data_IF_443793718539
#
_entry.id   IF_443793718539
#
_cell.length_a   1.000
_cell.length_b   1.000
_cell.length_c   1.000
_cell.angle_alpha   90.00
_cell.angle_beta   90.00
_cell.angle_gamma   90.00
#
_symmetry.space_group_name_H-M   'P 1'
#
loop_
_entity.id
_entity.type
_entity.pdbx_description
1 polymer ?
#
# COMPACT_ATOMS: atom_id res chain seq x y z
N UNK A 1 -15.54 8.27 -15.99
CA UNK A 1 -14.06 8.33 -15.71
C UNK A 1 -13.18 10.00 -15.15
N UNK A 2 -13.14 9.41 -13.92
CA UNK A 2 -12.37 11.19 -13.69
C UNK A 2 -11.09 10.90 -13.34
N UNK A 3 -10.72 9.68 -13.50
CA UNK A 3 -9.00 9.32 -13.77
C UNK A 3 -8.81 8.54 -14.69
N UNK A 4 -7.23 9.99 -15.83
CA UNK A 4 -6.67 9.63 -16.73
C UNK A 4 -5.85 7.87 -16.75
N UNK A 5 -5.34 7.50 -15.72
CA UNK A 5 -4.86 6.88 -15.15
C UNK A 5 -4.91 6.08 -14.08
N UNK A 6 -4.91 4.20 -14.12
CA UNK A 6 -5.56 3.55 -12.87
C UNK A 6 -3.92 2.94 -12.15
N UNK A 7 -3.59 2.56 -11.36
CA UNK A 7 -2.00 2.24 -10.92
C UNK A 7 -2.72 1.30 -9.98
N UNK A 8 -3.07 0.02 -9.92
CA UNK A 8 -3.22 -1.03 -9.09
C UNK A 8 -1.94 -1.54 -8.07
N UNK A 9 -2.14 -2.06 -6.69
CA UNK A 9 -0.80 -2.22 -6.43
C UNK A 9 -1.02 -3.37 -5.44
N UNK A 10 -0.65 -4.72 -5.29
CA UNK A 10 -1.29 -6.21 -4.48
C UNK A 10 0.38 -6.28 -4.29
N UNK A 11 -0.52 -6.87 -2.76
CA UNK A 11 0.55 -7.98 -1.85
C UNK A 11 1.21 -9.16 -3.11
N UNK A 12 2.29 -9.62 -2.34
CA UNK A 12 2.54 -11.09 -3.53
C UNK A 12 3.54 -11.43 -2.75
N UNK A 13 3.34 -11.86 -1.71
CA UNK A 13 3.93 -12.68 -0.73
C UNK A 13 4.16 -14.49 -1.37
N UNK A 14 5.59 -14.88 -0.33
CA UNK A 14 5.90 -16.34 -0.56
C UNK A 14 5.98 -16.70 0.50
N UNK A 15 5.76 -18.13 0.41
CA UNK A 15 5.20 -18.76 1.77
C UNK A 15 6.98 -19.39 2.39
N UNK A 16 8.03 -19.38 1.90
CA UNK A 16 9.35 -18.69 2.81
C UNK A 16 9.48 -17.65 3.45
N UNK A 17 8.56 -16.59 3.24
CA UNK A 17 8.56 -14.99 3.72
C UNK A 17 9.25 -15.36 5.17
N UNK A 18 10.52 -14.38 5.70
CA UNK A 18 10.62 -14.22 7.03
C UNK A 18 9.88 -14.03 8.18
N UNK A 19 9.03 -13.17 7.74
CA UNK A 19 8.87 -12.17 8.55
C UNK A 19 6.82 -13.22 9.11
N UNK A 20 6.63 -14.31 8.43
CA UNK A 20 5.57 -15.01 9.03
C UNK A 20 5.40 -15.09 10.20
N UNK A 21 4.56 -15.18 10.91
CA UNK A 21 4.32 -15.59 12.24
C UNK A 21 3.98 -17.19 12.28
N UNK A 22 4.22 -17.76 13.31
CA UNK A 22 4.07 -19.21 13.32
C UNK A 22 3.51 -19.35 14.66
N UNK A 23 3.72 -20.78 15.70
CA UNK A 23 3.30 -21.29 16.42
C UNK A 23 4.08 -20.93 17.70
N UNK A 24 5.71 -20.02 17.49
CA UNK A 24 6.38 -19.84 18.32
C UNK A 24 6.41 -18.46 18.71
N UNK A 25 5.95 -17.53 17.34
CA UNK A 25 5.93 -16.18 17.04
C UNK A 25 5.05 -15.56 16.61
N UNK A 26 4.08 -14.82 17.95
CA UNK A 26 2.68 -14.56 17.64
C UNK A 26 2.89 -13.27 16.37
N UNK A 27 1.41 -13.37 15.61
CA UNK A 27 1.40 -11.96 14.56
C UNK A 27 1.17 -10.47 15.62
N UNK A 28 2.02 -9.72 14.62
CA UNK A 28 2.68 -8.49 15.33
C UNK A 28 3.80 -8.47 16.49
N UNK A 29 4.02 -9.67 16.64
CA UNK A 29 5.40 -9.76 17.49
C UNK A 29 6.65 -9.24 16.86
N UNK A 30 7.29 -7.94 17.49
CA UNK A 30 8.57 -7.73 16.46
C UNK A 30 9.89 -8.56 16.20
N UNK A 31 9.88 -8.31 14.66
CA UNK A 31 11.44 -8.65 14.40
C UNK A 31 12.51 -8.12 14.44
N UNK A 32 13.67 -8.41 15.73
CA UNK A 32 14.85 -7.66 16.10
C UNK A 32 15.88 -7.86 14.87
N UNK A 33 17.03 -6.77 14.76
CA UNK A 33 18.25 -7.07 13.88
C UNK A 33 17.70 -7.50 12.71
N UNK A 34 16.83 -7.09 11.98
CA UNK A 34 16.46 -6.61 9.97
C UNK A 34 16.55 -6.44 10.16
N UNK A 35 16.92 -5.49 8.72
CA UNK A 35 16.60 -4.00 8.17
C UNK A 35 15.48 -3.47 7.51
N UNK A 36 14.73 -4.90 7.00
CA UNK A 36 13.62 -4.65 5.90
C UNK A 36 12.39 -5.33 6.54
N UNK A 37 12.30 -5.45 8.06
CA UNK A 37 11.72 -6.70 8.57
C UNK A 37 11.13 -5.94 10.10
N UNK A 38 10.10 -5.48 10.65
CA UNK A 38 9.90 -4.59 11.91
C UNK A 38 8.63 -5.45 12.80
N UNK A 39 7.70 -6.25 12.07
CA UNK A 39 7.00 -7.14 12.69
C UNK A 39 6.57 -8.37 12.19
N UNK A 40 5.91 -9.64 12.74
CA UNK A 40 5.31 -10.58 11.82
C UNK A 40 4.10 -10.35 11.56
N UNK A 41 3.78 -10.84 10.61
CA UNK A 41 2.48 -10.69 9.65
C UNK A 41 2.19 -12.69 10.08
N UNK A 42 0.29 -13.18 10.21
CA UNK A 42 -0.16 -14.40 9.44
C UNK A 42 0.31 -13.98 7.54
N UNK A 43 0.64 -15.42 7.68
CA UNK A 43 0.05 -15.68 5.56
C UNK A 43 -1.48 -15.32 5.04
N UNK A 44 -0.83 -14.30 4.36
CA UNK A 44 -1.87 -13.53 3.63
C UNK A 44 -1.22 -13.39 2.29
N UNK A 45 -2.31 -12.96 1.15
CA UNK A 45 -1.49 -12.98 -0.23
C UNK A 45 -0.44 -13.87 -1.24
N UNK A 46 -0.60 -14.73 -0.66
CA UNK A 46 0.74 -16.24 -1.05
C UNK A 46 0.37 -16.06 -2.59
N UNK A 47 1.63 -16.14 -3.11
CA UNK A 47 1.26 -16.32 -4.68
C UNK A 47 0.37 -17.46 -4.88
N UNK A 48 -0.30 -18.00 -6.00
CA UNK A 48 -0.88 -18.91 -6.52
C UNK A 48 -1.77 -19.51 -5.54
N UNK A 49 -2.07 -18.82 -4.73
CA UNK A 49 -3.48 -19.08 -3.31
C UNK A 49 -4.46 -18.11 -4.38
N UNK A 50 -5.69 -18.87 -3.91
CA UNK A 50 -7.25 -18.13 -3.72
C UNK A 50 -6.94 -16.47 -2.95
N UNK A 51 -6.00 -16.44 -1.65
CA UNK A 51 -5.62 -15.02 -1.01
C UNK A 51 -4.83 -14.12 -1.92
N UNK A 52 -4.41 -14.75 -3.31
CA UNK A 52 -3.69 -13.31 -4.10
C UNK A 52 -5.02 -13.07 -5.35
N UNK A 53 -5.54 -14.06 -5.24
CA UNK A 53 -6.65 -13.53 -6.35
C UNK A 53 -7.01 -12.31 -6.44
N UNK A 54 -7.76 -11.13 -7.46
CA UNK A 54 -8.49 -10.14 -7.26
C UNK A 54 -9.77 -10.54 -6.71
N UNK A 55 -10.70 -9.86 -5.51
CA UNK A 55 -11.51 -9.88 -5.20
C UNK A 55 -12.69 -9.94 -6.47
N UNK A 56 -13.87 -10.51 -6.04
CA UNK A 56 -14.88 -10.32 -7.48
C UNK A 56 -15.50 -8.63 -6.98
N UNK A 57 -15.62 -8.23 -8.34
CA UNK A 57 -15.87 -7.23 -8.59
C UNK A 57 -14.49 -5.97 -9.07
N UNK A 58 -13.45 -6.93 -8.72
CA UNK A 58 -12.49 -5.65 -9.32
C UNK A 58 -12.14 -6.84 -10.58
N UNK A 59 -12.07 -5.99 -11.40
CA UNK A 59 -11.24 -6.26 -12.76
C UNK A 59 -9.87 -6.12 -13.29
N UNK A 60 -8.69 -7.12 -13.06
CA UNK A 60 -7.32 -6.83 -13.51
C UNK A 60 -7.31 -6.07 -15.07
N UNK A 61 -8.27 -6.15 -15.22
CA UNK A 61 -8.10 -5.45 -16.99
C UNK A 61 -8.50 -3.37 -16.48
N UNK A 62 -8.74 -3.36 -15.34
CA UNK A 62 -9.26 -2.29 -14.50
C UNK A 62 -8.49 -0.99 -14.61
N UNK A 63 -7.02 -1.92 -14.67
CA UNK A 63 -5.47 -1.06 -14.01
C UNK A 63 -4.52 -0.45 -15.48
N UNK A 64 -4.30 -0.05 -16.03
CA UNK A 64 -3.25 0.19 -16.54
C UNK A 64 -2.33 0.23 -16.14
N UNK A 65 -1.57 -0.05 -15.09
CA UNK A 65 -0.34 -0.25 -14.67
C UNK A 65 -0.55 -1.37 -13.10
N UNK A 66 0.23 -2.50 -13.50
CA UNK A 66 -0.08 -3.36 -11.92
C UNK A 66 1.54 -3.60 -11.08
N UNK A 67 1.36 -2.87 -9.76
CA UNK A 67 2.57 -3.61 -9.30
C UNK A 67 2.45 -4.81 -7.86
N UNK A 68 3.45 -5.72 -7.73
CA UNK A 68 3.27 -6.64 -7.10
C UNK A 68 4.57 -6.39 -6.13
N UNK A 69 4.48 -6.25 -4.54
CA UNK A 69 5.11 -6.34 -3.61
C UNK A 69 5.74 -6.94 -2.79
N UNK A 70 6.28 -7.00 -1.51
CA UNK A 70 6.71 -8.04 -0.63
C UNK A 70 6.91 -9.61 -1.73
N UNK A 71 7.43 -9.75 -2.36
CA UNK A 71 8.20 -10.99 -3.37
C UNK A 71 9.39 -11.06 -2.75
N UNK A 72 9.92 -10.32 -2.59
CA UNK A 72 11.49 -10.77 -1.61
C UNK A 72 11.29 -11.11 -0.51
N UNK A 73 11.34 -12.97 0.05
CA UNK A 73 11.33 -13.47 1.14
C UNK A 73 11.84 -12.66 2.57
N UNK A 74 12.94 -11.81 2.31
CA UNK A 74 13.26 -11.35 3.35
C UNK A 74 13.70 -9.50 3.67
N UNK A 75 11.83 -9.10 2.87
CA UNK A 75 11.51 -7.66 2.83
C UNK A 75 10.06 -7.82 2.92
N UNK A 76 9.61 -6.67 3.58
CA UNK A 76 8.26 -6.83 4.22
C UNK A 76 7.68 -5.06 3.70
N UNK A 77 8.00 -5.21 2.95
CA UNK A 77 7.04 -3.39 2.09
C UNK A 77 5.97 -3.41 2.68
N UNK A 78 6.00 -1.87 3.24
CA UNK A 78 4.30 -1.58 3.06
C UNK A 78 4.04 -0.45 2.20
N UNK A 79 3.95 0.37 1.70
CA UNK A 79 4.10 1.18 0.81
C UNK A 79 4.33 0.89 -0.73
N UNK A 80 3.38 0.97 -2.00
CA UNK A 80 3.66 0.33 -3.27
C UNK A 80 4.81 1.14 -4.11
N UNK A 81 5.57 1.90 -3.19
CA UNK A 81 6.70 2.81 -4.08
C UNK A 81 8.05 2.23 -4.39
N UNK A 82 8.27 1.57 -2.87
CA UNK A 82 9.27 0.52 -2.76
C UNK A 82 9.12 -1.20 -2.09
N UNK A 83 10.29 -1.70 -2.89
CA UNK A 83 10.10 -3.04 -2.64
C UNK A 83 11.38 -2.81 -0.83
N UNK A 84 11.21 -2.06 -0.13
CA UNK A 84 11.68 -1.89 1.02
C UNK A 84 11.36 -1.06 1.98
N UNK A 85 11.64 -1.24 3.37
CA UNK A 85 10.94 -0.16 4.16
C UNK A 85 11.86 1.17 4.20
N UNK A 86 13.28 0.88 3.74
CA UNK A 86 14.52 2.18 3.64
C UNK A 86 13.53 3.33 2.24
N UNK A 87 12.64 2.44 1.39
CA UNK A 87 12.66 3.39 0.63
C UNK A 87 13.66 3.57 -0.62
N UNK A 88 14.55 2.66 -0.90
CA UNK A 88 15.51 2.73 -1.81
C UNK A 88 15.30 1.76 -3.02
N UNK A 89 14.65 1.13 -3.11
CA UNK A 89 14.69 -0.22 -4.22
C UNK A 89 12.93 0.22 -4.79
N UNK A 90 12.97 0.88 -5.50
CA UNK A 90 11.66 1.16 -6.93
C UNK A 90 11.29 0.21 -7.28
N UNK A 91 9.95 0.02 -6.89
CA UNK A 91 8.60 -0.84 -7.40
C UNK A 91 8.58 -0.04 -9.11
N UNK A 92 8.73 0.96 -9.72
CA UNK A 92 8.61 2.10 -10.71
C UNK A 92 6.97 2.79 -10.29
N UNK A 93 6.71 2.76 -9.28
CA UNK A 93 5.65 3.43 -9.42
C UNK A 93 5.54 4.92 -9.77
N UNK A 94 6.76 5.29 -8.69
CA UNK A 94 6.24 6.61 -9.03
C UNK A 94 7.40 7.67 -10.58
N UNK A 95 8.05 6.69 -10.47
CA UNK A 95 8.60 6.46 -12.14
C UNK A 95 7.30 6.83 -13.43
N UNK A 96 6.52 5.51 -12.94
CA UNK A 96 5.82 5.14 -14.13
C UNK A 96 3.91 6.81 -13.69
N UNK A 97 4.25 7.19 -13.02
CA UNK A 97 3.52 8.16 -12.81
C UNK A 97 4.02 9.50 -13.62
N UNK A 98 5.27 9.54 -12.88
CA UNK A 98 6.32 10.67 -13.53
C UNK A 98 5.81 10.67 -15.43
N UNK A 99 6.04 9.51 -15.90
CA UNK A 99 6.26 9.05 -17.04
C UNK A 99 5.17 9.56 -18.03
N UNK A 100 3.63 9.51 -17.07
CA UNK A 100 2.44 10.19 -17.69
C UNK A 100 2.06 11.06 -17.35
N UNK A 101 2.88 11.89 -17.00
CA UNK A 101 2.66 13.26 -16.42
C UNK A 101 1.21 13.55 -15.20
N UNK A 102 1.74 12.41 -14.70
CA UNK A 102 0.81 12.74 -13.54
C UNK A 102 1.15 13.77 -12.22
N UNK A 103 0.32 14.68 -11.86
CA UNK A 103 0.59 15.50 -10.69
C UNK A 103 0.14 15.45 -9.37
N UNK A 104 -1.39 14.71 -9.73
CA UNK A 104 -2.41 14.41 -8.53
C UNK A 104 -2.40 13.08 -8.14
N UNK A 105 -2.84 12.30 -7.35
CA UNK A 105 -3.17 10.66 -7.40
C UNK A 105 -3.83 10.88 -6.27
N UNK A 106 -5.19 10.15 -6.84
CA UNK A 106 -6.21 9.75 -5.97
C UNK A 106 -5.97 8.35 -5.16
N UNK A 107 -5.77 8.15 -3.93
CA UNK A 107 -5.48 6.67 -3.67
C UNK A 107 -6.55 6.45 -2.39
N UNK A 108 -6.92 4.61 -2.34
CA UNK A 108 -7.67 4.20 -1.86
C UNK A 108 -7.49 2.55 -1.80
N UNK A 109 -7.49 1.75 -0.50
CA UNK A 109 -7.31 0.64 -0.69
C UNK A 109 -7.14 0.11 0.67
N UNK A 110 -6.28 -1.08 1.14
CA UNK A 110 -5.73 -1.96 2.46
C UNK A 110 -4.42 -1.74 2.72
N UNK A 111 -4.30 -1.72 3.68
CA UNK A 111 -5.04 -1.29 4.94
C UNK A 111 -4.82 0.22 4.92
N UNK A 112 -5.59 0.96 5.86
CA UNK A 112 -5.64 2.22 6.09
C UNK A 112 -4.20 2.93 6.47
N UNK A 113 -3.82 1.80 8.02
CA UNK A 113 -3.36 2.43 8.70
C UNK A 113 -1.72 1.50 8.47
N UNK A 114 -1.09 1.11 7.29
CA UNK A 114 0.06 0.12 7.02
C UNK A 114 0.33 0.51 5.44
N UNK A 115 -0.53 -0.23 4.62
CA UNK A 115 -0.11 -0.07 2.87
C UNK A 115 -0.43 0.98 2.29
N UNK A 116 -1.59 1.77 2.58
CA UNK A 116 -2.11 3.07 1.95
C UNK A 116 -1.79 4.18 2.52
N UNK A 117 -1.29 4.10 4.22
CA UNK A 117 -0.50 5.01 5.08
C UNK A 117 0.79 5.32 3.88
N UNK A 118 1.84 4.20 3.79
CA UNK A 118 2.85 4.47 3.82
C UNK A 118 2.87 4.60 1.67
N UNK A 119 2.17 4.25 1.27
CA UNK A 119 2.25 4.38 0.09
C UNK A 119 1.66 6.34 -0.12
N UNK A 120 0.93 6.22 0.23
CA UNK A 120 0.33 7.99 0.35
C UNK A 120 1.70 8.88 0.99
N UNK A 121 2.42 8.84 2.02
CA UNK A 121 3.73 9.19 2.44
C UNK A 121 4.32 9.39 1.02
N UNK A 122 4.74 7.70 0.93
CA UNK A 122 6.00 7.95 -0.25
C UNK A 122 5.71 8.53 -0.99
N UNK A 123 4.26 8.53 -1.92
CA UNK A 123 3.98 9.89 -3.43
C UNK A 123 4.32 11.56 -2.27
N UNK A 124 3.56 11.66 -1.53
CA UNK A 124 3.56 12.79 -0.78
C UNK A 124 5.23 13.13 -0.95
N UNK A 125 6.23 12.62 -0.45
CA UNK A 125 7.58 12.81 0.20
C UNK A 125 7.98 13.19 -1.95
N UNK A 126 7.82 12.42 -2.59
CA UNK A 126 8.33 12.46 -4.09
C UNK A 126 7.37 13.68 -4.87
N UNK A 127 6.65 14.52 -4.31
CA UNK A 127 5.88 16.04 -4.88
C UNK A 127 4.93 15.36 -5.66
N UNK A 128 4.21 14.56 -5.50
CA UNK A 128 2.64 14.29 -5.85
C UNK A 128 1.81 15.35 -5.03
N UNK A 129 0.76 15.64 -5.46
CA UNK A 129 -0.61 16.27 -4.50
C UNK A 129 -1.07 14.80 -4.38
N UNK A 130 -1.57 14.76 -3.20
CA UNK A 130 -2.18 13.10 -3.04
C UNK A 130 -3.26 13.31 -1.49
N UNK A 131 -4.40 12.60 -2.79
CA UNK A 131 -5.66 12.60 -2.16
C UNK A 131 -6.58 11.38 -1.77
N UNK A 132 -6.90 11.03 -0.29
CA UNK A 132 -7.49 9.79 0.28
C UNK A 132 -8.73 9.96 0.19
N UNK A 133 -9.47 9.13 -0.83
CA UNK A 133 -10.77 8.38 -0.81
C UNK A 133 -11.29 7.53 0.95
N UNK A 134 -11.74 8.20 1.52
CA UNK A 134 -12.05 7.71 3.08
C UNK A 134 -12.73 6.20 2.64
N UNK A 135 -13.86 6.21 2.17
CA UNK A 135 -14.55 5.34 1.86
C UNK A 135 -14.73 4.70 0.89
N UNK A 136 -13.17 4.71 -0.01
CA UNK A 136 -12.33 3.69 -0.37
C UNK A 136 -11.01 3.07 0.40
N UNK A 137 -10.97 2.84 2.00
CA UNK A 137 -10.16 2.76 2.82
C UNK A 137 -10.95 2.26 3.71
N UNK A 138 -9.90 0.96 4.02
CA UNK A 138 -10.25 0.17 5.25
C UNK A 138 -8.94 -0.05 5.80
N UNK A 139 -9.20 -0.06 7.54
CA UNK A 139 -8.02 -0.48 8.16
C UNK A 139 -8.17 -1.81 9.11
N UNK A 140 -7.03 -1.70 10.18
CA UNK A 140 -7.19 -3.01 10.88
C UNK A 140 -7.39 -2.85 12.08
N UNK A 141 -7.02 -1.25 13.14
CA UNK A 141 -7.34 -1.07 14.61
C UNK A 141 -7.27 -0.05 14.39
N UNK A 142 -8.40 0.47 15.20
CA UNK A 142 -8.98 2.10 15.54
C UNK A 142 -8.15 3.01 15.71
N UNK A 143 -7.28 2.86 16.57
CA UNK A 143 -5.77 3.40 17.25
C UNK A 143 -5.17 3.58 15.77
N UNK A 144 -4.50 2.65 15.50
CA UNK A 144 -3.45 2.90 14.26
C UNK A 144 -4.07 3.76 13.47
N UNK A 145 -5.43 3.60 12.79
CA UNK A 145 -6.22 4.35 11.99
C UNK A 145 -6.33 5.73 12.20
N UNK A 146 -6.19 6.23 13.45
CA UNK A 146 -6.23 7.59 13.46
C UNK A 146 -5.05 8.08 13.71
N UNK A 147 -3.88 7.18 14.17
CA UNK A 147 -2.84 7.83 14.11
C UNK A 147 -2.39 8.17 12.68
N UNK A 148 -2.80 6.91 11.87
CA UNK A 148 -2.10 6.81 10.46
C UNK A 148 -2.96 8.42 9.67
N UNK A 149 -3.99 8.90 9.87
CA UNK A 149 -4.66 9.33 9.57
C UNK A 149 -4.36 11.25 10.56
N UNK A 150 -4.03 10.97 10.87
CA UNK A 150 -2.93 12.55 11.65
C UNK A 150 -1.70 12.89 11.17
N UNK A 151 -1.09 11.63 10.99
CA UNK A 151 0.51 11.39 10.19
C UNK A 151 0.15 11.59 8.92
N UNK A 152 -0.75 11.21 7.73
CA UNK A 152 -1.06 11.32 6.47
C UNK A 152 -1.37 13.04 6.68
N UNK A 153 -2.02 13.71 7.26
CA UNK A 153 -3.04 14.95 7.18
C UNK A 153 -1.46 16.27 7.66
N UNK A 154 -0.72 16.00 8.48
CA UNK A 154 0.31 16.50 8.45
C UNK A 154 1.40 16.40 7.38
N UNK A 155 1.07 15.74 6.63
CA UNK A 155 2.17 16.05 5.33
C UNK A 155 1.46 16.56 3.92
N UNK A 156 0.35 16.77 4.39
CA UNK A 156 -0.67 17.52 3.73
C UNK A 156 -1.29 16.99 2.82
N UNK A 157 -1.44 16.10 3.01
CA UNK A 157 -2.78 14.69 2.07
C UNK A 157 -4.16 15.55 2.43
N UNK A 158 -5.06 15.61 1.17
CA UNK A 158 -6.21 15.90 1.23
C UNK A 158 -6.88 14.56 1.67
N UNK A 159 -8.09 14.81 2.16
CA UNK A 159 -9.49 14.26 2.18
C UNK A 159 -10.39 14.11 1.47
N UNK A 160 -11.04 13.04 0.57
CA UNK A 160 -12.43 13.00 1.11
C UNK A 160 -13.45 11.67 1.26
N UNK A 161 -14.05 12.58 2.09
CA UNK A 161 -15.37 11.07 2.26
C UNK A 161 -15.79 10.17 1.29
N UNK A 162 -16.24 10.61 -0.04
CA UNK A 162 -16.78 9.91 -1.50
C UNK A 162 -15.95 10.41 -2.42
N UNK A 163 -15.86 9.11 -3.30
CA UNK A 163 -15.36 9.73 -5.00
C UNK A 163 -16.30 10.55 -5.35
N UNK A 164 -17.70 11.24 -5.00
CA UNK A 164 -18.25 12.27 -5.49
C UNK A 164 -17.98 13.76 -5.30
N UNK A 165 -17.02 14.04 -4.33
CA UNK A 165 -16.54 15.15 -3.90
C UNK A 165 -15.37 15.63 -4.62
N UNK A 166 -14.64 14.01 -5.41
CA UNK A 166 -13.86 14.71 -6.42
C UNK A 166 -14.03 15.05 -7.76
N UNK A 167 -15.23 15.03 -8.04
CA UNK A 167 -15.65 15.99 -9.08
C UNK A 167 -16.48 17.07 -9.08
N UNK A 168 -16.23 17.95 -8.05
CA UNK A 168 -16.73 19.31 -7.68
C UNK A 168 -15.11 20.35 -7.93
#
# INVERSE_FOLDING_TARGET
KFASLRLGSRDAHTMDALWLSDAEHAPLSPIECHPDLDVRWPANAIIRTKGFDFIAGLDPKAYDFQIYKGIEPDKHPYGACYHDLKNTLSTGAIEYLRCHGITTVICGGLATDYCVKNTVLQLKAAGFDVILNKAACRGIAPDTIAAAMEEMAAAGVKFVEYAAELQA
#
